data_IF_458994529541
#
_entry.id   IF_458994529541
#
_cell.length_a   1.000
_cell.length_b   1.000
_cell.length_c   1.000
_cell.angle_alpha   90.00
_cell.angle_beta   90.00
_cell.angle_gamma   90.00
#
_symmetry.space_group_name_H-M   'P 1'
#
loop_
_entity.id
_entity.type
_entity.pdbx_description
1 polymer ?
#
# COMPACT_ATOMS: atom_id res chain seq x y z
N UNK A 1 23.77 -4.21 17.85
CA UNK A 1 23.11 -2.88 17.78
C UNK A 1 21.30 -2.73 17.43
N UNK A 2 20.62 -3.01 17.72
CA UNK A 2 18.75 -3.18 17.52
C UNK A 2 19.08 -1.53 17.06
N UNK A 3 19.43 -1.05 15.74
CA UNK A 3 18.91 0.47 15.11
C UNK A 3 17.57 0.70 15.76
N UNK A 4 17.77 2.02 16.01
CA UNK A 4 16.00 2.02 16.83
C UNK A 4 15.31 2.54 15.77
N UNK A 5 13.63 1.71 15.80
CA UNK A 5 12.98 1.90 14.48
C UNK A 5 12.46 3.10 14.56
N UNK A 6 12.67 4.23 13.56
CA UNK A 6 12.69 5.81 13.07
C UNK A 6 10.46 5.72 13.94
N UNK A 7 10.41 6.12 14.92
CA UNK A 7 8.63 6.33 15.77
C UNK A 7 8.34 7.75 14.46
N UNK A 8 7.47 7.67 14.26
CA UNK A 8 7.13 8.21 13.38
C UNK A 8 5.60 8.58 13.92
N UNK A 9 4.82 8.72 14.84
CA UNK A 9 3.97 9.66 15.73
C UNK A 9 3.01 10.51 14.79
N UNK A 10 1.58 11.00 14.81
CA UNK A 10 1.46 12.10 14.05
C UNK A 10 0.76 12.74 15.05
N UNK A 11 1.20 14.17 14.72
CA UNK A 11 0.75 15.69 15.22
C UNK A 11 -0.80 15.70 14.76
N UNK A 12 -1.61 14.87 15.79
CA UNK A 12 -2.77 14.97 15.45
C UNK A 12 -3.81 15.71 16.00
N UNK A 13 -4.29 16.39 16.37
CA UNK A 13 -5.46 17.35 17.29
C UNK A 13 -6.14 16.60 17.82
N UNK A 14 -6.71 15.50 17.89
CA UNK A 14 -7.29 14.70 18.68
C UNK A 14 -6.93 13.49 18.66
N UNK A 15 -6.79 12.68 20.00
CA UNK A 15 -6.27 10.97 20.33
C UNK A 15 -6.86 10.37 19.48
N UNK A 16 -6.01 9.62 18.83
CA UNK A 16 -6.35 8.47 17.80
C UNK A 16 -5.71 7.02 18.60
N UNK A 17 -6.56 6.24 17.59
CA UNK A 17 -5.75 4.65 18.36
C UNK A 17 -4.57 4.54 17.90
N UNK A 18 -3.56 3.84 17.95
CA UNK A 18 -2.03 3.58 17.76
C UNK A 18 -2.07 3.30 16.57
N UNK A 19 -2.86 2.41 15.89
CA UNK A 19 -2.26 1.67 14.96
C UNK A 19 -2.52 3.19 13.52
N UNK A 20 -3.67 3.57 13.93
CA UNK A 20 -4.00 5.06 13.36
C UNK A 20 -2.42 5.94 13.35
N UNK A 21 -2.74 6.54 14.52
CA UNK A 21 -1.45 7.28 15.06
C UNK A 21 0.21 7.04 14.63
N UNK A 22 0.59 6.20 14.77
CA UNK A 22 1.70 5.50 14.21
C UNK A 22 1.88 5.01 12.82
N UNK A 23 1.00 4.69 12.16
CA UNK A 23 0.99 4.31 10.54
C UNK A 23 1.89 5.66 9.66
N UNK A 24 2.87 4.94 9.15
CA UNK A 24 3.18 5.81 7.74
C UNK A 24 3.72 4.95 6.41
N UNK A 25 3.89 5.69 5.52
CA UNK A 25 4.66 5.29 4.30
C UNK A 25 5.86 5.22 4.32
N UNK A 26 6.75 4.36 4.66
CA UNK A 26 8.21 4.01 4.73
C UNK A 26 8.74 4.15 3.22
N UNK A 27 9.74 4.23 3.29
CA UNK A 27 10.57 4.03 2.00
C UNK A 27 11.83 3.36 1.87
N UNK A 28 12.23 3.49 3.14
CA UNK A 28 13.22 2.56 3.21
C UNK A 28 12.90 1.24 4.43
N UNK A 29 13.19 0.13 3.58
CA UNK A 29 12.84 -1.46 3.95
C UNK A 29 14.22 -1.87 4.22
N UNK A 30 13.85 -3.34 5.39
CA UNK A 30 15.17 -4.40 5.44
C UNK A 30 15.09 -5.22 4.37
N UNK A 31 15.74 -5.24 3.81
CA UNK A 31 15.99 -6.41 2.44
C UNK A 31 16.31 -7.40 2.92
N UNK A 32 16.99 -7.18 4.42
CA UNK A 32 17.02 -9.39 4.57
C UNK A 32 15.72 -9.49 5.23
N UNK A 33 14.92 -9.00 5.57
CA UNK A 33 13.89 -9.33 6.20
C UNK A 33 12.86 -9.97 4.82
N UNK A 34 11.83 -11.34 5.34
CA UNK A 34 11.13 -11.87 4.87
C UNK A 34 9.90 -11.49 5.47
N UNK A 35 8.53 -11.67 4.33
CA UNK A 35 6.94 -12.04 5.18
C UNK A 35 6.60 -13.20 5.16
N UNK A 36 5.88 -14.16 6.37
CA UNK A 36 5.78 -15.17 5.86
C UNK A 36 4.44 -15.86 5.70
N UNK A 37 4.07 -16.89 5.25
CA UNK A 37 3.20 -17.31 4.44
C UNK A 37 2.08 -16.68 5.13
N UNK A 38 1.39 -17.08 6.49
CA UNK A 38 0.67 -16.56 7.37
C UNK A 38 0.30 -15.20 7.86
N UNK A 39 1.49 -14.85 7.48
CA UNK A 39 1.28 -13.22 7.74
C UNK A 39 0.80 -12.32 6.61
N UNK A 40 1.05 -12.71 5.41
CA UNK A 40 0.68 -12.54 4.36
C UNK A 40 -0.81 -12.74 3.99
N UNK A 41 -0.99 -13.62 4.01
CA UNK A 41 -2.56 -14.57 4.18
C UNK A 41 -3.63 -13.14 4.99
N UNK A 42 -3.35 -13.21 6.61
CA UNK A 42 -3.52 -12.66 7.36
C UNK A 42 -4.12 -10.78 6.87
N UNK A 43 -2.97 -10.44 5.85
CA UNK A 43 -3.03 -9.26 5.67
C UNK A 43 -3.80 -9.29 4.24
N UNK A 44 -4.16 -10.06 3.06
CA UNK A 44 -5.36 -10.21 2.14
C UNK A 44 -6.63 -10.49 2.94
N UNK A 45 -6.47 -11.36 4.31
CA UNK A 45 -7.77 -11.63 5.04
C UNK A 45 -8.47 -9.95 5.21
N UNK A 46 -7.89 -9.41 5.98
CA UNK A 46 -8.15 -8.06 6.36
C UNK A 46 -8.64 -7.33 5.02
N UNK A 47 -7.96 -7.13 4.00
CA UNK A 47 -8.31 -6.89 2.80
C UNK A 47 -9.64 -7.49 2.33
N UNK A 48 -9.68 -8.87 2.32
CA UNK A 48 -10.90 -9.69 2.26
C UNK A 48 -12.23 -9.41 2.41
N UNK A 49 -12.32 -8.88 4.34
CA UNK A 49 -13.47 -8.59 4.98
C UNK A 49 -13.53 -6.57 5.00
N UNK A 50 -13.08 -5.91 4.12
CA UNK A 50 -13.33 -4.84 3.89
C UNK A 50 -14.90 -4.65 3.12
N UNK A 51 -15.46 -3.48 4.05
CA UNK A 51 -16.75 -3.61 3.31
C UNK A 51 -16.54 -3.51 1.87
N UNK A 52 -17.94 -3.31 0.96
CA UNK A 52 -18.14 -3.07 -0.35
C UNK A 52 -19.36 -2.75 -0.38
N UNK A 53 -20.05 -2.26 -1.51
CA UNK A 53 -21.08 -1.11 -1.99
C UNK A 53 -21.90 -2.76 -2.60
N UNK A 54 -23.13 -2.87 -1.80
CA UNK A 54 -23.41 -4.27 -1.96
C UNK A 54 -23.66 -5.60 -2.30
N UNK A 55 -22.31 -5.72 -1.06
CA UNK A 55 -21.22 -6.28 -0.91
C UNK A 55 -20.48 -7.42 -2.28
N UNK A 56 -20.49 -6.32 -3.35
CA UNK A 56 -19.90 -6.66 -4.81
C UNK A 56 -18.34 -7.14 -4.69
N UNK A 57 -17.91 -6.75 -3.68
CA UNK A 57 -16.22 -7.18 -3.37
C UNK A 57 -15.17 -6.88 -4.93
N UNK A 58 -15.30 -5.68 -5.50
CA UNK A 58 -14.72 -5.50 -6.67
C UNK A 58 -13.10 -5.36 -6.31
N UNK A 59 -12.40 -5.78 -5.20
CA UNK A 59 -11.06 -5.83 -4.98
C UNK A 59 -10.24 -7.40 -5.47
N UNK A 60 -8.96 -7.15 -6.20
CA UNK A 60 -8.31 -8.15 -6.54
C UNK A 60 -6.92 -7.75 -6.36
N UNK A 61 -5.85 -8.91 -6.22
CA UNK A 61 -4.58 -8.57 -5.72
C UNK A 61 -3.87 -9.20 -6.38
N UNK A 62 -2.68 -8.75 -7.25
CA UNK A 62 -0.99 -9.66 -7.46
C UNK A 62 -0.41 -8.91 -6.41
N UNK A 63 0.08 -10.51 -5.70
CA UNK A 63 1.00 -10.63 -5.05
C UNK A 63 2.52 -10.99 -5.17
N UNK A 64 3.86 -10.26 -5.26
CA UNK A 64 5.01 -11.33 -5.50
C UNK A 64 5.76 -10.85 -3.91
N UNK A 65 6.36 -11.93 -3.80
CA UNK A 65 7.57 -12.03 -2.84
C UNK A 65 8.83 -11.41 -3.83
N UNK A 66 9.41 -11.14 -2.79
CA UNK A 66 10.84 -10.36 -3.18
C UNK A 66 11.73 -11.38 -3.43
N UNK A 67 12.33 -11.60 -4.75
CA UNK A 67 12.77 -12.73 -5.45
C UNK A 67 12.34 -13.82 -6.26
N UNK A 68 10.84 -13.58 -6.18
CA UNK A 68 9.77 -14.26 -6.84
C UNK A 68 9.87 -13.80 -8.25
N UNK A 69 9.82 -14.42 -9.68
CA UNK A 69 9.30 -13.43 -11.03
C UNK A 69 8.61 -12.77 -10.66
N UNK A 70 6.85 -12.80 -9.73
CA UNK A 70 6.34 -11.98 -9.67
C UNK A 70 6.68 -10.60 -9.66
N UNK A 71 7.06 -10.75 -8.24
CA UNK A 71 8.01 -9.75 -8.09
C UNK A 71 8.99 -8.92 -8.58
N UNK A 72 9.68 -8.94 -9.30
CA UNK A 72 10.43 -8.45 -10.65
C UNK A 72 9.47 -8.58 -11.51
N UNK A 73 8.49 -8.71 -11.90
CA UNK A 73 7.48 -8.64 -12.60
C UNK A 73 7.08 -6.72 -12.57
N UNK A 74 6.16 -7.13 -10.89
CA UNK A 74 5.51 -5.89 -10.16
C UNK A 74 6.66 -4.66 -10.44
N UNK A 75 8.11 -4.85 -10.09
CA UNK A 75 9.54 -4.27 -9.61
C UNK A 75 9.03 -3.39 -11.04
N UNK A 76 9.27 -3.71 -12.20
CA UNK A 76 9.69 -3.41 -13.32
C UNK A 76 8.27 -2.32 -14.26
N UNK A 77 7.63 -2.35 -13.26
CA UNK A 77 6.21 -1.64 -13.46
C UNK A 77 6.53 -0.11 -12.53
N UNK A 78 7.01 -0.20 -11.92
CA UNK A 78 7.10 0.67 -10.80
C UNK A 78 8.08 2.43 -11.95
N UNK A 79 7.38 3.60 -11.59
CA UNK A 79 7.68 4.63 -12.50
C UNK A 79 8.32 5.71 -11.22
N UNK A 80 9.31 6.17 -11.82
CA UNK A 80 10.10 7.53 -12.07
C UNK A 80 10.57 7.02 -10.44
N UNK A 81 10.53 8.36 -9.26
CA UNK A 81 11.14 7.52 -7.94
C UNK A 81 11.08 6.43 -7.73
N UNK A 82 9.65 5.47 -7.62
CA UNK A 82 9.31 4.14 -6.73
C UNK A 82 9.92 3.37 -7.19
N UNK A 83 10.73 3.33 -8.19
CA UNK A 83 11.40 2.26 -8.80
C UNK A 83 13.23 2.19 -7.77
N UNK A 84 13.39 3.44 -7.47
CA UNK A 84 14.51 3.39 -6.81
C UNK A 84 14.91 3.11 -5.23
N UNK A 85 13.54 2.80 -4.55
CA UNK A 85 13.82 2.45 -3.17
C UNK A 85 12.80 1.09 -2.75
N UNK A 86 11.67 0.47 -4.28
CA UNK A 86 10.59 -0.05 -3.54
C UNK A 86 11.13 -1.56 -3.63
N UNK A 87 12.16 -1.73 -4.89
CA UNK A 87 13.30 -3.17 -4.46
C UNK A 87 13.25 -3.93 -3.36
N UNK A 88 13.33 -2.65 -2.16
CA UNK A 88 14.07 -3.44 -1.16
C UNK A 88 12.90 -4.16 -0.52
N UNK A 89 11.62 -3.56 -0.57
CA UNK A 89 10.38 -4.30 0.37
C UNK A 89 10.43 -5.92 0.01
N UNK A 90 9.66 -6.84 1.43
CA UNK A 90 9.25 -8.08 1.22
C UNK A 90 8.24 -8.74 -0.04
N UNK A 91 7.65 -7.94 -0.06
CA UNK A 91 6.43 -7.48 -1.26
C UNK A 91 6.08 -6.65 -1.84
N UNK A 92 5.34 -6.90 -2.99
CA UNK A 92 4.84 -6.26 -3.89
C UNK A 92 3.76 -6.56 -4.05
N UNK A 93 2.64 -5.63 -4.22
CA UNK A 93 1.36 -5.93 -3.89
C UNK A 93 0.95 -4.87 -5.30
N UNK A 94 0.35 -5.89 -6.54
CA UNK A 94 -0.61 -4.81 -7.19
C UNK A 94 -2.40 -4.87 -6.78
N UNK A 95 -2.78 -3.36 -6.27
CA UNK A 95 -4.04 -3.85 -5.87
C UNK A 95 -5.44 -3.48 -7.28
N UNK A 96 -6.19 -3.88 -7.68
CA UNK A 96 -6.36 -3.75 -8.84
C UNK A 96 -8.03 -3.77 -8.29
N UNK A 97 -8.81 -2.59 -9.39
CA UNK A 97 -10.20 -2.43 -9.01
C UNK A 97 -10.73 -3.36 -10.06
N UNK A 98 -11.85 -4.15 -9.85
CA UNK A 98 -12.92 -4.57 -11.39
C UNK A 98 -14.05 -4.12 -11.16
N UNK A 99 -13.58 -2.72 -11.82
CA UNK A 99 -14.92 -1.87 -12.37
C UNK A 99 -15.96 -2.08 -13.61
N UNK A 100 -15.56 -3.55 -13.68
CA UNK A 100 -17.10 -4.06 -14.65
C UNK A 100 -17.21 -5.69 -14.26
N UNK A 101 -18.56 -6.23 -14.04
CA UNK A 101 -18.80 -7.72 -13.60
C UNK A 101 -18.16 -8.33 -14.71
N UNK A 102 -18.06 -9.61 -14.90
CA UNK A 102 -17.43 -10.44 -15.92
C UNK A 102 -19.22 -10.51 -17.00
N UNK A 103 -20.27 -10.29 -16.90
CA UNK A 103 -21.39 -9.86 -16.94
C UNK A 103 -21.91 -8.59 -18.08
N UNK A 104 -20.67 -7.92 -17.88
CA UNK A 104 -21.00 -6.47 -18.33
C UNK A 104 -21.63 -5.20 -17.31
N UNK A 105 -21.65 -5.74 -16.23
CA UNK A 105 -22.10 -4.49 -15.24
C UNK A 105 -21.57 -3.64 -14.56
N UNK A 106 -21.50 -2.23 -14.72
CA UNK A 106 -20.32 -1.65 -14.38
C UNK A 106 -20.45 -1.84 -12.58
N UNK A 107 -19.75 -1.59 -12.28
CA UNK A 107 -19.14 -1.47 -11.05
C UNK A 107 -18.62 -0.05 -10.63
N UNK A 108 -19.66 1.49 -10.34
CA UNK A 108 -19.30 2.28 -10.22
C UNK A 108 -18.26 2.91 -8.86
N UNK A 109 -18.19 2.03 -8.54
CA UNK A 109 -17.73 2.01 -6.68
C UNK A 109 -16.61 1.53 -6.25
N UNK A 110 -15.78 0.55 -7.57
CA UNK A 110 -14.77 -0.46 -7.21
C UNK A 110 -13.66 0.46 -6.78
N UNK A 111 -12.75 1.43 -6.98
CA UNK A 111 -12.07 2.35 -6.42
C UNK A 111 -12.08 2.54 -5.16
N UNK A 112 -13.62 2.76 -4.88
CA UNK A 112 -13.60 3.91 -3.35
C UNK A 112 -13.44 2.25 -2.88
N UNK A 113 -14.16 0.90 -2.75
CA UNK A 113 -14.13 -0.02 -2.54
C UNK A 113 -12.86 -0.84 -2.22
N UNK A 114 -11.84 -0.61 -3.42
CA UNK A 114 -10.20 -1.13 -3.30
C UNK A 114 -9.67 -0.23 -2.46
N UNK A 115 -10.19 0.99 -2.44
CA UNK A 115 -9.26 1.97 -1.10
C UNK A 115 -9.65 1.24 0.25
N UNK A 116 -10.70 1.07 0.58
CA UNK A 116 -11.39 0.34 2.18
C UNK A 116 -10.46 -0.69 1.95
N UNK A 117 -10.20 -1.59 1.38
CA UNK A 117 -9.14 -3.21 1.26
C UNK A 117 -8.23 -2.96 1.74
N UNK A 118 -7.61 -1.82 1.09
CA UNK A 118 -6.05 -1.52 0.89
C UNK A 118 -5.72 -0.60 2.44
N UNK A 119 -6.98 0.18 2.80
CA UNK A 119 -6.52 0.64 4.00
C UNK A 119 -6.77 -0.35 5.47
N UNK A 120 -7.83 -1.48 4.89
CA UNK A 120 -7.51 -2.41 6.13
C UNK A 120 -6.39 -3.46 6.23
N UNK A 121 -5.97 -3.76 5.10
CA UNK A 121 -4.65 -4.14 4.56
C UNK A 121 -3.64 -3.84 5.74
N UNK A 122 -3.65 -2.17 5.42
CA UNK A 122 -2.68 -1.51 6.12
C UNK A 122 -2.86 -1.62 7.86
N UNK A 123 -4.21 -1.22 8.36
CA UNK A 123 -4.00 -1.80 9.68
C UNK A 123 -3.36 -3.33 9.80
N UNK A 124 -3.86 -3.83 9.05
CA UNK A 124 -3.64 -5.31 9.71
C UNK A 124 -1.84 -5.22 9.49
N UNK A 125 -1.23 -4.90 8.52
CA UNK A 125 0.12 -5.23 8.21
C UNK A 125 0.87 -4.16 9.52
N UNK A 126 0.44 -2.99 10.34
CA UNK A 126 1.18 -2.46 11.37
C UNK A 126 0.83 -2.96 12.31
N UNK A 127 -0.25 -4.03 12.85
CA UNK A 127 -0.74 -4.80 13.94
C UNK A 127 0.47 -6.16 13.66
N UNK A 128 1.11 -6.34 12.71
CA UNK A 128 1.81 -7.06 12.55
C UNK A 128 3.54 -6.81 12.55
N UNK A 129 3.40 -5.32 13.09
CA UNK A 129 5.01 -4.99 12.95
C UNK A 129 5.38 -4.30 11.37
N UNK A 130 4.59 -4.13 10.63
CA UNK A 130 4.90 -4.10 8.79
C UNK A 130 4.32 -2.88 8.80
N UNK A 131 4.98 -2.40 7.55
CA UNK A 131 4.67 -0.99 7.21
C UNK A 131 4.34 -0.98 5.61
N UNK A 132 3.37 -0.28 5.08
CA UNK A 132 2.97 -0.47 3.55
C UNK A 132 3.14 1.07 3.26
N UNK A 133 3.92 1.30 1.88
CA UNK A 133 3.77 2.92 0.99
C UNK A 133 2.79 1.74 -0.34
N UNK A 134 1.53 3.04 -0.50
CA UNK A 134 0.79 2.48 -1.38
C UNK A 134 1.68 3.86 -2.78
N UNK A 135 1.43 3.51 -4.00
CA UNK A 135 2.41 4.05 -4.80
C UNK A 135 1.62 4.04 -6.54
N UNK A 136 1.01 5.16 -6.42
CA UNK A 136 0.67 5.59 -7.98
C UNK A 136 1.07 5.61 -9.01
N UNK A 137 2.61 5.76 -8.95
CA UNK A 137 3.30 6.22 -9.66
C UNK A 137 4.02 4.55 -10.45
N UNK A 138 2.57 4.41 -11.52
CA UNK A 138 2.98 2.68 -11.73
C UNK A 138 2.68 3.20 -13.65
N UNK A 139 3.13 2.02 -13.93
CA UNK A 139 2.46 1.78 -15.46
C UNK A 139 1.60 0.99 -15.75
N UNK A 140 0.47 1.65 -15.68
CA UNK A 140 -0.95 1.47 -15.77
C UNK A 140 -1.09 0.05 -16.75
N UNK A 141 -0.02 0.26 -18.47
CA UNK A 141 -0.13 -0.51 -19.46
C UNK A 141 0.72 -1.54 -19.40
N UNK A 142 1.77 -1.23 -18.75
CA UNK A 142 2.45 -2.42 -18.87
C UNK A 142 2.24 -3.27 -17.49
N UNK A 143 1.53 -2.82 -16.42
CA UNK A 143 0.78 -3.88 -15.48
C UNK A 143 0.05 -4.82 -16.26
N UNK A 144 -0.79 -4.42 -16.89
CA UNK A 144 -1.96 -4.93 -18.19
C UNK A 144 -1.39 -6.03 -18.60
N UNK A 145 -0.51 -5.47 -19.39
CA UNK A 145 0.28 -6.51 -20.44
C UNK A 145 1.25 -7.42 -19.72
N UNK A 146 1.43 -7.24 -18.53
CA UNK A 146 2.82 -8.49 -17.97
C UNK A 146 1.81 -9.07 -17.43
N UNK A 147 0.23 -9.21 -16.43
CA UNK A 147 0.05 -10.07 -16.27
C UNK A 147 -1.55 -10.78 -17.15
N UNK A 148 -1.55 -9.64 -18.38
CA UNK A 148 -2.42 -10.43 -19.46
C UNK A 148 -3.77 -10.12 -18.37
N UNK A 149 -4.02 -8.91 -18.12
CA UNK A 149 -5.24 -8.87 -17.48
C UNK A 149 -6.52 -7.98 -18.42
N UNK A 150 -7.63 -8.68 -18.19
CA UNK A 150 -8.69 -7.91 -19.09
C UNK A 150 -9.06 -6.67 -18.40
N UNK A 151 -9.69 -6.15 -19.60
CA UNK A 151 -9.81 -4.68 -19.98
C UNK A 151 -11.09 -3.86 -18.27
N UNK A 152 -12.20 -4.92 -17.92
CA UNK A 152 -12.48 -4.73 -16.39
C UNK A 152 -11.59 -4.73 -14.99
N UNK A 153 -10.37 -5.26 -15.29
CA UNK A 153 -9.49 -5.14 -14.10
C UNK A 153 -8.67 -4.26 -14.42
N UNK A 154 -8.67 -3.37 -13.50
CA UNK A 154 -7.45 -1.90 -13.57
C UNK A 154 -7.16 -1.91 -12.89
N UNK A 155 -5.61 -1.21 -12.45
CA UNK A 155 -4.35 -1.37 -11.76
C UNK A 155 -4.85 0.14 -11.13
N UNK A 156 -4.62 0.06 -10.11
CA UNK A 156 -4.62 1.47 -9.36
C UNK A 156 -3.48 1.47 -8.83
N UNK A 157 -2.64 0.71 -7.92
CA UNK A 157 -1.52 0.97 -7.45
C UNK A 157 -0.50 -0.27 -7.62
N UNK A 158 0.24 -0.20 -7.12
CA UNK A 158 1.22 -0.97 -6.46
C UNK A 158 1.66 -0.60 -4.83
N UNK A 159 1.94 -1.16 -3.86
CA UNK A 159 2.04 -0.99 -2.18
C UNK A 159 3.40 -2.08 -1.83
N UNK A 160 4.52 -1.28 -1.32
CA UNK A 160 5.35 -2.09 -0.92
C UNK A 160 5.04 -2.20 0.43
N UNK A 161 5.43 -3.63 1.27
CA UNK A 161 5.28 -4.52 2.21
C UNK A 161 6.42 -5.08 2.64
N UNK A 162 6.79 -4.49 4.17
CA UNK A 162 8.11 -4.90 4.85
C UNK A 162 8.25 -3.91 5.95
N UNK A 163 9.22 -4.65 6.68
CA UNK A 163 9.82 -4.31 8.07
C UNK A 163 10.50 -2.90 7.86
N UNK A 164 10.56 -1.53 8.50
CA UNK A 164 11.20 -0.59 8.42
C UNK A 164 13.00 -0.83 8.64
N UNK A 165 13.46 0.04 7.90
CA UNK A 165 14.80 0.31 8.22
C UNK A 165 15.37 1.36 8.13
N UNK A 166 16.76 1.80 9.10
CA UNK A 166 17.04 3.38 8.84
C UNK A 166 17.31 3.75 7.85
N UNK A 167 16.57 5.13 7.77
CA UNK A 167 16.99 6.03 6.80
C UNK A 167 18.56 5.95 5.90
N UNK A 168 19.13 5.63 6.11
CA UNK A 168 20.69 6.09 5.85
C UNK A 168 20.95 5.00 4.66
N UNK A 169 20.11 4.10 4.86
CA UNK A 169 19.85 3.00 3.42
C UNK A 169 19.64 3.62 2.28
N UNK A 170 18.87 4.81 2.09
CA UNK A 170 18.35 5.92 1.08
C UNK A 170 19.07 6.47 0.69
N UNK A 171 18.82 7.53 -0.45
CA UNK A 171 19.81 8.43 -1.26
C UNK A 171 19.26 9.38 -0.52
N UNK A 172 19.96 10.72 -0.34
CA UNK A 172 20.03 11.74 0.63
C UNK A 172 18.44 12.72 -0.05
N UNK A 173 17.95 12.38 -0.84
CA UNK A 173 16.53 12.89 -1.24
C UNK A 173 15.12 12.20 -0.85
N UNK A 174 15.59 10.88 -1.01
CA UNK A 174 14.84 9.60 -0.37
C UNK A 174 14.77 9.83 0.89
N UNK A 175 16.15 10.05 1.91
CA UNK A 175 15.79 9.84 3.49
C UNK A 175 15.27 11.02 3.72
N UNK A 176 15.40 12.34 3.26
CA UNK A 176 15.01 13.82 3.37
C UNK A 176 13.28 13.96 3.64
N UNK A 177 12.79 13.03 2.72
CA UNK A 177 11.47 12.50 2.57
C UNK A 177 11.23 11.88 3.58
N UNK A 178 11.82 10.88 4.14
CA UNK A 178 11.67 9.77 5.04
C UNK A 178 11.55 10.50 6.11
N UNK A 179 12.07 11.34 6.72
CA UNK A 179 11.98 11.61 7.75
C UNK A 179 11.26 13.22 7.87
N UNK A 180 10.85 13.80 6.49
CA UNK A 180 10.17 14.83 6.63
C UNK A 180 8.87 15.38 7.75
N UNK A 181 9.13 15.78 8.74
CA UNK A 181 7.52 16.19 9.53
C UNK A 181 5.99 15.50 8.46
N UNK A 182 5.08 15.35 9.48
CA UNK A 182 4.27 14.55 8.74
C UNK A 182 3.13 15.35 9.06
N UNK A 183 2.32 16.30 8.13
CA UNK A 183 1.35 17.24 8.40
C UNK A 183 -0.02 16.66 7.50
N UNK A 184 -1.28 17.47 7.59
CA UNK A 184 -2.03 17.09 7.10
C UNK A 184 -3.05 18.44 7.07
N UNK A 185 -3.83 18.64 6.26
CA UNK A 185 -4.81 19.93 5.81
C UNK A 185 -5.37 20.05 7.45
N UNK A 186 -5.62 21.02 7.97
CA UNK A 186 -6.93 21.21 9.50
C UNK A 186 -8.14 20.55 9.03
N UNK A 187 -8.83 20.50 10.09
CA UNK A 187 -10.10 19.50 10.28
C UNK A 187 -11.26 20.51 9.68
N UNK A 188 -11.12 21.69 9.86
CA UNK A 188 -12.00 22.61 8.74
C UNK A 188 -12.04 22.91 7.74
N UNK A 189 -10.57 22.85 6.94
CA UNK A 189 -10.54 22.51 5.62
C UNK A 189 -10.79 21.29 5.25
N UNK A 190 -11.12 20.30 5.98
CA UNK A 190 -11.98 18.70 5.38
C UNK A 190 -13.49 18.58 5.91
N UNK A 191 -13.80 19.19 6.77
CA UNK A 191 -15.10 19.22 6.84
C UNK A 191 -15.93 20.76 6.67
N UNK A 192 -16.57 20.57 5.51
CA UNK A 192 -17.56 21.42 5.02
C UNK A 192 -18.25 21.94 5.85
N UNK A 193 -19.10 21.03 6.47
CA UNK A 193 -20.14 21.75 7.43
C UNK A 193 -20.25 20.67 8.76
N UNK A 194 -20.15 21.32 9.74
CA UNK A 194 -20.52 20.85 11.32
C UNK A 194 -21.47 21.56 11.99
N UNK A 195 -22.36 21.08 12.04
CA UNK A 195 -23.61 21.48 13.03
C UNK A 195 -23.10 21.42 14.75
#
# INVERSE_FOLDING_TARGET
MHDATLSRSTDSSQPLVPLLEERWSPRSYDETATIGDDTLDALLEAARWAPSAANMQPRRFIVGRRGSATFRTIEQQLLGFNAAWAGRASALLVALAEVESADGDVRRWAEYDLGQAVAALAVQAHAEGLHLHQMGGIDVDGVRAAFDLPARLVPVTVTAIGTVAHPSRLDEKAAARETAPRTRLPLDEIVLVRE
#
